data_IF_589591959360
#
_entry.id   IF_589591959360
#
_cell.length_a   1.000
_cell.length_b   1.000
_cell.length_c   1.000
_cell.angle_alpha   90.00
_cell.angle_beta   90.00
_cell.angle_gamma   90.00
#
_symmetry.space_group_name_H-M   'P 1'
#
loop_
_entity.id
_entity.type
_entity.pdbx_description
1 polymer ?
#
# COMPACT_ATOMS: atom_id res chain seq x y z
N UNK A 1 33.06 -70.94 21.64
CA UNK A 1 32.24 -70.20 21.61
C UNK A 1 32.46 -68.85 22.21
N UNK A 2 32.78 -67.70 21.26
CA UNK A 2 32.04 -66.97 21.07
C UNK A 2 31.72 -65.24 21.30
N UNK A 3 33.38 -64.83 21.73
CA UNK A 3 33.22 -63.62 21.96
C UNK A 3 33.14 -62.77 20.56
N UNK A 4 31.50 -61.50 20.50
CA UNK A 4 31.25 -60.78 20.14
C UNK A 4 31.58 -59.23 19.50
N UNK A 5 32.51 -59.01 18.84
CA UNK A 5 32.98 -58.21 18.70
C UNK A 5 31.81 -56.84 17.80
N UNK A 6 31.36 -55.75 18.93
CA UNK A 6 30.71 -54.74 18.56
C UNK A 6 31.41 -53.70 18.19
N UNK A 7 31.84 -53.68 16.80
CA UNK A 7 32.34 -52.17 16.55
C UNK A 7 30.83 -51.22 16.48
N UNK A 8 31.55 -50.26 17.11
CA UNK A 8 30.78 -48.68 17.42
C UNK A 8 31.48 -48.22 15.54
N UNK A 9 30.50 -48.18 15.02
CA UNK A 9 30.88 -46.88 14.02
C UNK A 9 30.85 -45.73 14.55
N UNK A 10 31.86 -44.76 14.46
CA UNK A 10 31.64 -43.54 14.68
C UNK A 10 30.19 -42.83 13.51
N UNK A 11 29.75 -41.69 14.17
CA UNK A 11 28.61 -41.03 13.63
C UNK A 11 29.51 -40.42 12.25
N UNK A 12 29.58 -40.62 11.11
CA UNK A 12 29.97 -39.82 10.05
C UNK A 12 29.43 -38.25 9.80
N UNK A 13 30.07 -37.78 9.75
CA UNK A 13 29.72 -36.33 8.88
C UNK A 13 28.76 -36.06 9.14
N UNK A 14 27.52 -35.32 11.03
CA UNK A 14 26.78 -34.39 10.36
C UNK A 14 27.09 -32.87 10.00
N UNK A 15 26.94 -32.96 8.78
CA UNK A 15 27.20 -31.14 8.66
C UNK A 15 27.16 -30.55 9.63
N UNK A 16 28.79 -29.52 10.04
CA UNK A 16 28.16 -28.70 11.13
C UNK A 16 27.28 -27.43 10.59
N UNK A 17 26.18 -27.37 11.41
CA UNK A 17 25.47 -26.03 11.60
C UNK A 17 26.29 -24.76 11.18
N UNK A 18 25.27 -24.11 10.21
CA UNK A 18 26.00 -22.95 10.27
C UNK A 18 25.93 -22.53 11.54
N UNK A 19 27.45 -21.70 11.78
CA UNK A 19 27.64 -20.77 13.06
C UNK A 19 26.46 -19.65 12.70
N UNK A 20 25.59 -19.63 14.06
CA UNK A 20 24.82 -18.24 14.41
C UNK A 20 25.77 -17.00 14.43
N UNK A 21 25.73 -16.44 13.92
CA UNK A 21 26.46 -15.00 13.62
C UNK A 21 25.45 -14.21 14.41
N UNK A 22 25.87 -13.40 15.70
CA UNK A 22 25.50 -12.27 16.33
C UNK A 22 26.78 -11.01 15.49
N UNK A 23 25.65 -10.02 15.08
CA UNK A 23 25.80 -8.68 15.12
C UNK A 23 25.36 -7.84 15.89
N UNK A 24 26.65 -6.72 15.66
CA UNK A 24 26.00 -5.38 17.14
C UNK A 24 25.90 -3.96 15.56
N UNK A 25 24.87 -3.53 15.67
CA UNK A 25 24.53 -2.07 15.16
C UNK A 25 24.99 -0.70 15.31
N UNK A 26 26.11 -0.23 14.83
CA UNK A 26 26.06 1.26 15.18
C UNK A 26 24.81 2.01 14.08
N UNK A 27 24.40 3.11 14.42
CA UNK A 27 23.50 3.79 14.70
C UNK A 27 23.84 4.34 12.79
N UNK A 28 22.96 3.94 11.84
CA UNK A 28 22.76 4.48 10.43
C UNK A 28 23.33 2.60 9.83
N UNK A 29 23.83 1.82 10.36
CA UNK A 29 24.40 0.60 9.76
C UNK A 29 22.74 -0.08 9.43
N UNK A 30 23.07 -1.16 8.92
CA UNK A 30 22.23 -1.91 8.32
C UNK A 30 22.38 -3.27 8.04
N UNK A 31 21.58 -3.98 8.36
CA UNK A 31 21.69 -5.41 8.04
C UNK A 31 20.68 -6.50 7.15
N UNK A 32 21.38 -7.00 6.30
CA UNK A 32 20.35 -7.38 4.90
C UNK A 32 19.92 -8.99 6.06
N UNK A 33 19.25 -9.58 5.80
CA UNK A 33 18.96 -10.92 6.40
C UNK A 33 18.30 -11.98 5.19
N UNK A 34 19.24 -13.22 5.51
CA UNK A 34 19.04 -14.74 4.88
C UNK A 34 18.13 -14.98 5.40
N UNK A 35 16.96 -14.73 4.87
CA UNK A 35 15.40 -15.90 5.23
C UNK A 35 15.42 -16.94 5.13
N UNK A 36 16.37 -17.51 3.94
CA UNK A 36 15.95 -19.01 3.64
C UNK A 36 16.54 -19.89 4.30
N UNK A 37 17.27 -19.37 5.06
CA UNK A 37 18.10 -20.12 6.50
C UNK A 37 17.70 -19.52 7.60
N UNK A 38 16.71 -19.76 8.42
CA UNK A 38 16.23 -19.10 9.21
C UNK A 38 16.71 -20.03 10.44
N UNK A 39 16.98 -19.27 11.70
CA UNK A 39 17.46 -19.00 13.03
C UNK A 39 16.79 -20.65 13.57
N UNK A 40 15.17 -20.90 13.08
CA UNK A 40 14.67 -22.37 13.71
C UNK A 40 13.55 -22.17 12.61
N UNK A 41 13.39 -23.15 12.40
CA UNK A 41 12.23 -23.86 11.18
C UNK A 41 10.79 -24.05 11.64
N UNK A 42 9.80 -23.81 10.64
CA UNK A 42 8.79 -23.58 10.73
C UNK A 42 8.20 -24.91 11.98
N UNK A 43 8.00 -26.25 11.66
CA UNK A 43 7.73 -26.56 12.84
C UNK A 43 8.45 -26.80 14.10
N UNK A 44 9.72 -25.91 14.20
CA UNK A 44 10.08 -25.72 15.62
C UNK A 44 9.56 -24.05 15.95
N UNK A 45 9.41 -23.19 15.33
CA UNK A 45 8.47 -22.35 15.76
C UNK A 45 7.19 -22.48 16.41
N UNK A 46 6.54 -23.33 15.52
CA UNK A 46 4.97 -23.78 15.50
C UNK A 46 4.89 -24.55 17.07
N UNK A 47 6.27 -25.20 17.21
CA UNK A 47 5.74 -25.86 18.80
C UNK A 47 6.09 -25.24 19.36
N UNK A 48 7.27 -24.36 19.66
CA UNK A 48 7.43 -23.47 20.65
C UNK A 48 6.11 -22.44 20.64
N UNK A 49 5.87 -21.56 19.69
CA UNK A 49 4.96 -20.13 19.78
C UNK A 49 3.46 -20.16 19.22
N UNK A 50 2.85 -21.61 18.58
CA UNK A 50 1.68 -21.65 18.36
C UNK A 50 1.73 -21.09 16.69
N UNK A 51 2.99 -20.36 16.39
CA UNK A 51 3.24 -19.67 15.15
C UNK A 51 3.49 -20.47 13.83
N UNK A 52 2.72 -20.54 13.07
CA UNK A 52 3.51 -21.42 11.62
C UNK A 52 4.06 -20.35 10.66
N UNK A 53 5.21 -19.92 11.41
CA UNK A 53 6.51 -19.26 10.55
C UNK A 53 7.86 -19.48 10.57
N UNK A 54 8.73 -19.11 9.89
CA UNK A 54 10.08 -19.55 10.25
C UNK A 54 10.97 -17.97 11.70
N UNK A 55 11.34 -18.41 11.98
CA UNK A 55 12.05 -17.53 13.01
C UNK A 55 13.37 -17.25 12.25
N UNK A 56 13.81 -16.03 11.66
CA UNK A 56 14.38 -15.96 10.45
C UNK A 56 15.67 -14.34 11.11
N UNK A 57 15.15 -14.11 12.32
CA UNK A 57 16.00 -13.29 13.33
C UNK A 57 15.72 -12.89 14.92
N UNK A 58 16.55 -12.35 15.49
CA UNK A 58 16.17 -11.59 16.72
C UNK A 58 16.82 -10.94 17.07
N UNK A 59 16.49 -9.21 16.81
CA UNK A 59 16.80 -8.35 17.15
C UNK A 59 16.56 -7.52 18.64
N UNK A 60 17.81 -7.89 19.60
CA UNK A 60 17.86 -6.87 20.82
C UNK A 60 17.99 -5.68 20.40
N UNK A 61 17.02 -5.21 21.38
CA UNK A 61 17.36 -3.15 21.51
C UNK A 61 16.84 -2.77 23.46
N UNK A 62 18.67 -2.96 23.75
CA UNK A 62 18.58 -2.57 24.93
C UNK A 62 18.26 -3.75 25.81
N UNK A 63 17.21 -3.73 26.86
CA UNK A 63 17.21 -4.83 27.49
C UNK A 63 15.39 -6.01 26.60
N UNK A 64 15.24 -5.40 25.71
CA UNK A 64 14.01 -6.06 24.97
C UNK A 64 14.57 -6.81 23.83
N UNK A 65 13.85 -7.60 23.70
CA UNK A 65 14.43 -8.81 22.37
C UNK A 65 12.69 -8.79 21.56
N UNK A 66 13.10 -8.64 20.29
CA UNK A 66 11.89 -8.78 18.86
C UNK A 66 12.92 -9.76 17.75
N UNK A 67 11.56 -10.96 18.05
CA UNK A 67 11.85 -11.89 16.53
C UNK A 67 10.85 -11.22 15.24
N UNK A 68 12.09 -11.42 14.56
CA UNK A 68 11.23 -11.48 13.06
C UNK A 68 10.84 -12.65 12.39
N UNK A 69 10.04 -12.74 12.25
CA UNK A 69 8.94 -14.45 11.80
C UNK A 69 8.53 -13.90 10.34
N UNK A 70 9.05 -15.31 9.43
CA UNK A 70 9.01 -15.32 8.03
C UNK A 70 7.45 -16.05 7.93
N UNK A 71 6.32 -15.41 7.69
CA UNK A 71 5.37 -16.15 7.65
C UNK A 71 4.66 -16.33 6.32
N UNK A 72 5.96 -16.24 5.10
CA UNK A 72 5.29 -16.52 3.43
C UNK A 72 5.21 -17.97 3.64
N UNK A 73 4.05 -18.01 2.49
CA UNK A 73 3.52 -18.84 2.30
C UNK A 73 2.49 -20.04 3.10
N UNK A 74 2.24 -18.89 3.96
CA UNK A 74 0.29 -18.96 4.77
C UNK A 74 -0.40 -18.19 4.09
N UNK A 75 -1.77 -18.59 4.16
CA UNK A 75 -2.59 -18.29 3.47
C UNK A 75 -2.79 -16.91 4.35
N UNK A 76 -2.13 -15.84 4.49
CA UNK A 76 -2.06 -15.04 5.36
C UNK A 76 -1.52 -13.58 4.41
N UNK A 77 -2.22 -12.87 4.75
CA UNK A 77 -2.01 -10.94 4.08
C UNK A 77 -0.50 -10.80 4.06
N UNK A 78 -0.16 -10.77 5.73
CA UNK A 78 1.38 -10.53 6.13
C UNK A 78 3.07 -11.66 5.50
N UNK A 79 4.08 -11.46 5.10
CA UNK A 79 5.09 -12.17 4.52
C UNK A 79 5.80 -12.10 5.62
N UNK A 80 6.16 -11.36 6.84
CA UNK A 80 6.83 -11.12 7.62
C UNK A 80 5.97 -10.71 9.24
N UNK A 81 6.23 -10.97 10.28
CA UNK A 81 5.80 -10.29 11.48
C UNK A 81 7.12 -9.84 12.68
N UNK A 82 7.15 -8.82 12.74
CA UNK A 82 7.86 -8.45 13.85
C UNK A 82 7.35 -8.18 15.26
N UNK A 83 7.95 -9.26 16.14
CA UNK A 83 7.02 -9.33 17.60
C UNK A 83 8.01 -9.30 18.77
N UNK A 84 7.94 -9.25 19.69
CA UNK A 84 8.46 -8.94 21.08
C UNK A 84 8.17 -10.60 22.00
N UNK A 85 9.22 -10.50 22.42
CA UNK A 85 9.51 -11.89 22.83
C UNK A 85 8.41 -11.99 24.41
N UNK A 86 7.67 -10.83 24.98
CA UNK A 86 6.91 -11.21 26.18
C UNK A 86 5.61 -11.56 25.89
N UNK A 87 5.01 -11.29 24.39
CA UNK A 87 3.94 -11.01 24.17
C UNK A 87 3.77 -12.59 23.20
N UNK A 88 4.81 -13.76 23.26
CA UNK A 88 4.69 -15.03 22.85
C UNK A 88 3.67 -15.93 22.74
N UNK A 89 2.46 -15.92 23.96
CA UNK A 89 1.64 -16.46 24.63
C UNK A 89 0.24 -16.19 23.59
N UNK A 90 0.41 -14.81 23.22
CA UNK A 90 -0.55 -13.69 22.72
C UNK A 90 -0.06 -13.22 20.92
N UNK A 91 0.04 -13.98 20.12
CA UNK A 91 0.82 -13.27 19.33
C UNK A 91 -0.69 -12.20 18.32
N UNK A 92 -1.82 -12.00 18.91
CA UNK A 92 -2.36 -10.74 18.53
C UNK A 92 -2.29 -9.68 19.28
N UNK A 93 -1.47 -9.55 20.30
CA UNK A 93 -1.67 -8.48 20.98
C UNK A 93 0.49 -7.67 20.85
N UNK A 94 1.19 -8.34 20.20
CA UNK A 94 1.90 -7.79 20.05
C UNK A 94 3.35 -8.33 18.77
N UNK A 95 2.55 -8.44 18.04
CA UNK A 95 3.28 -8.40 16.10
C UNK A 95 2.62 -7.58 15.17
N UNK A 96 3.40 -6.75 14.76
CA UNK A 96 3.25 -6.11 13.13
C UNK A 96 3.56 -7.16 11.89
N UNK A 97 2.75 -7.03 11.69
CA UNK A 97 2.74 -7.30 10.15
C UNK A 97 3.48 -6.82 9.15
N UNK A 98 4.42 -7.55 7.87
CA UNK A 98 5.52 -6.89 7.16
C UNK A 98 4.60 -7.46 5.91
N UNK A 99 4.12 -6.60 4.91
CA UNK A 99 3.51 -6.97 3.86
C UNK A 99 3.76 -6.27 2.51
N UNK A 100 4.60 -7.25 1.58
CA UNK A 100 4.88 -6.90 -0.05
C UNK A 100 5.06 -5.37 -0.59
N UNK A 101 6.40 -5.29 -0.45
CA UNK A 101 6.99 -4.36 -1.60
C UNK A 101 6.80 -3.26 -0.91
N UNK A 102 6.74 -2.74 0.55
CA UNK A 102 6.43 -1.37 1.06
C UNK A 102 6.46 -0.82 2.50
N UNK A 103 6.26 -2.18 2.88
CA UNK A 103 5.97 -1.81 4.54
C UNK A 103 7.74 -1.90 5.04
N UNK A 104 7.42 -0.44 6.40
CA UNK A 104 9.02 -0.45 7.19
C UNK A 104 7.81 -0.55 8.65
N UNK A 105 8.39 -1.34 9.55
CA UNK A 105 8.10 -1.04 10.92
C UNK A 105 9.12 -0.56 11.42
N UNK A 106 8.71 0.45 11.65
CA UNK A 106 9.70 1.21 13.52
C UNK A 106 9.11 1.11 14.19
N UNK A 107 10.36 0.16 14.99
CA UNK A 107 10.15 0.28 16.71
C UNK A 107 10.97 1.28 17.42
N UNK A 108 10.15 1.93 18.35
CA UNK A 108 10.83 2.73 18.90
C UNK A 108 9.37 3.78 20.18
N UNK A 109 9.41 4.05 21.25
CA UNK A 109 8.49 4.69 21.96
C UNK A 109 7.73 5.78 21.24
N UNK A 110 7.84 6.92 20.27
CA UNK A 110 7.35 7.24 19.77
C UNK A 110 6.62 7.41 18.21
N UNK A 111 6.32 5.85 17.69
CA UNK A 111 5.99 6.05 16.80
C UNK A 111 4.40 5.60 17.29
N UNK A 112 3.92 6.03 15.70
CA UNK A 112 1.96 5.31 15.72
C UNK A 112 1.86 4.26 15.80
N UNK A 113 2.38 3.58 14.81
CA UNK A 113 2.36 2.12 14.08
C UNK A 113 3.53 1.49 14.67
N UNK A 114 3.96 1.54 16.23
CA UNK A 114 4.45 0.59 17.59
C UNK A 114 3.31 0.43 18.25
N UNK A 115 3.11 -0.65 18.20
CA UNK A 115 1.87 -0.98 18.87
C UNK A 115 2.12 -1.81 20.55
N UNK A 116 3.98 -2.19 20.32
CA UNK A 116 4.85 -2.50 22.01
C UNK A 116 4.25 -1.68 22.70
N UNK A 117 4.40 -2.26 23.92
CA UNK A 117 4.76 -1.17 25.39
C UNK A 117 5.88 -1.57 26.05
N UNK A 118 6.72 -0.10 26.18
CA UNK A 118 7.77 -0.59 27.11
C UNK A 118 8.34 0.32 27.94
N UNK A 119 8.50 -0.11 29.18
CA UNK A 119 8.96 0.81 30.13
C UNK A 119 10.14 1.66 29.94
N UNK A 120 9.79 2.89 29.43
CA UNK A 120 10.67 3.84 29.23
C UNK A 120 11.92 3.59 28.64
N UNK A 121 12.39 2.71 28.35
CA UNK A 121 14.12 2.17 28.25
C UNK A 121 14.45 1.99 26.87
N UNK A 122 13.58 2.06 25.52
CA UNK A 122 13.23 2.40 24.37
C UNK A 122 13.68 3.68 24.17
N UNK A 123 14.55 4.29 23.08
CA UNK A 123 14.90 5.35 22.38
C UNK A 123 13.46 5.46 21.42
N UNK A 124 13.21 6.64 21.34
CA UNK A 124 12.23 7.35 20.19
C UNK A 124 11.63 6.62 19.39
N UNK A 125 13.40 6.00 18.28
CA UNK A 125 13.23 5.78 17.41
C UNK A 125 14.29 4.50 17.19
N UNK A 126 14.26 3.06 17.70
CA UNK A 126 15.07 2.15 17.68
C UNK A 126 16.15 1.51 16.29
N UNK A 127 15.05 0.44 15.91
CA UNK A 127 15.09 0.02 14.99
C UNK A 127 14.57 -0.08 13.85
N UNK A 128 14.68 -0.27 12.63
CA UNK A 128 13.60 -0.74 11.52
C UNK A 128 13.96 -1.46 10.74
N UNK A 129 12.30 -2.22 10.64
CA UNK A 129 12.75 -3.89 10.06
C UNK A 129 11.72 -3.54 8.20
N UNK A 130 12.63 -3.47 7.44
CA UNK A 130 11.72 -3.45 5.89
C UNK A 130 11.53 -4.18 5.10
N UNK A 131 10.89 -5.29 4.11
CA UNK A 131 10.66 -6.17 3.63
C UNK A 131 11.14 -5.17 2.05
N UNK A 132 11.95 -5.76 1.46
CA UNK A 132 12.60 -4.91 -0.07
C UNK A 132 12.85 -6.13 -1.08
N UNK A 133 12.35 -5.74 -2.20
CA UNK A 133 12.82 -7.24 -3.27
C UNK A 133 13.00 -8.41 -2.64
N UNK A 134 12.21 -9.15 -1.78
CA UNK A 134 12.45 -10.61 -1.01
C UNK A 134 13.32 -10.51 -0.16
N UNK A 135 14.40 -9.62 0.54
CA UNK A 135 15.16 -9.31 1.34
C UNK A 135 13.93 -8.54 2.61
N UNK A 136 14.59 -9.21 3.89
CA UNK A 136 14.61 -8.40 4.69
C UNK A 136 15.76 -7.55 5.56
N UNK A 137 15.38 -6.12 5.70
CA UNK A 137 16.70 -5.40 6.15
C UNK A 137 16.20 -4.98 7.50
N UNK A 138 17.25 -5.06 8.64
CA UNK A 138 16.98 -4.30 9.82
C UNK A 138 18.04 -3.19 9.82
N UNK A 139 17.36 -1.97 10.42
CA UNK A 139 18.44 -1.12 10.62
C UNK A 139 18.59 -0.51 12.07
N UNK A 140 19.58 0.13 12.15
CA UNK A 140 19.91 0.56 13.35
C UNK A 140 19.81 2.29 13.80
N UNK A 141 18.34 2.61 14.59
CA UNK A 141 17.78 4.43 13.91
C UNK A 141 18.64 4.89 14.86
N UNK A 142 18.92 4.71 16.14
CA UNK A 142 19.86 5.28 17.55
C UNK A 142 20.59 4.76 18.39
N UNK A 143 21.35 5.95 18.76
CA UNK A 143 22.87 5.58 19.95
C UNK A 143 22.64 5.10 21.14
N UNK A 144 20.91 5.18 21.61
CA UNK A 144 20.78 4.95 22.81
C UNK A 144 21.15 3.98 23.73
N UNK A 145 21.00 2.82 22.87
CA UNK A 145 20.55 1.67 24.01
C UNK A 145 21.24 0.03 23.21
N UNK A 146 21.90 0.65 22.33
CA UNK A 146 23.25 -0.98 21.27
C UNK A 146 22.22 -1.74 20.69
N UNK A 147 22.06 -1.99 19.85
CA UNK A 147 21.43 -3.22 19.24
C UNK A 147 22.15 -4.46 18.46
N UNK A 148 21.66 -5.33 18.78
CA UNK A 148 22.52 -6.50 18.60
C UNK A 148 21.34 -7.49 17.62
N UNK A 149 21.73 -8.27 16.57
CA UNK A 149 21.08 -8.73 15.88
C UNK A 149 21.58 -10.54 15.62
N UNK A 150 20.91 -11.55 15.97
CA UNK A 150 21.17 -12.52 15.81
C UNK A 150 20.76 -13.14 14.56
N UNK A 151 21.31 -13.78 13.68
CA UNK A 151 21.09 -14.48 12.47
C UNK A 151 21.79 -15.30 11.80
N UNK A 152 21.41 -16.36 10.81
CA UNK A 152 22.19 -17.49 10.47
C UNK A 152 23.25 -17.10 9.21
N UNK A 153 22.47 -15.94 8.50
CA UNK A 153 23.59 -15.22 7.75
C UNK A 153 22.87 -14.31 7.34
N UNK A 154 23.55 -12.70 7.47
CA UNK A 154 23.61 -11.57 7.51
C UNK A 154 24.34 -11.05 6.36
N UNK A 155 24.39 -9.43 5.72
CA UNK A 155 25.25 -8.88 5.09
C UNK A 155 25.03 -7.79 5.72
N UNK A 156 25.93 -7.16 6.34
CA UNK A 156 26.53 -5.49 6.56
C UNK A 156 26.13 -4.94 5.27
N UNK A 157 25.64 -3.79 5.02
CA UNK A 157 25.13 -3.41 4.17
C UNK A 157 25.74 -1.95 4.59
N UNK A 158 26.59 -1.18 3.17
CA UNK A 158 27.24 -0.01 3.37
C UNK A 158 26.24 1.07 3.68
N UNK A 159 26.51 1.81 4.66
CA UNK A 159 25.34 3.10 5.03
C UNK A 159 24.80 4.14 4.01
N UNK A 160 26.50 3.70 3.19
CA UNK A 160 26.09 4.98 1.85
C UNK A 160 25.36 3.78 0.55
N UNK A 161 25.11 3.00 1.04
CA UNK A 161 24.94 2.11 -0.24
C UNK A 161 23.32 2.96 -0.05
N UNK A 162 22.73 3.62 -0.86
CA UNK A 162 21.44 4.25 -0.89
C UNK A 162 20.28 2.82 -1.08
N UNK A 163 19.76 2.13 -0.05
CA UNK A 163 18.78 1.38 0.30
C UNK A 163 17.70 2.46 -0.52
N UNK A 164 17.88 2.46 -1.78
CA UNK A 164 16.85 3.57 -2.42
C UNK A 164 15.01 3.73 -1.62
N UNK A 165 14.96 4.37 -1.15
CA UNK A 165 14.01 4.82 -0.54
C UNK A 165 12.70 5.25 -1.63
N UNK A 166 12.74 3.62 -2.38
CA UNK A 166 11.36 4.19 -3.55
C UNK A 166 10.49 4.47 -3.24
N UNK A 167 9.83 4.54 -1.64
CA UNK A 167 8.66 4.49 -1.51
C UNK A 167 7.95 6.10 -1.48
N UNK A 168 8.45 6.63 0.18
CA UNK A 168 8.23 8.14 0.52
C UNK A 168 9.18 8.91 -0.06
N UNK A 169 10.46 8.69 -0.47
CA UNK A 169 11.35 9.76 -2.05
C UNK A 169 10.55 9.97 -3.19
N UNK A 170 9.84 8.78 -4.23
CA UNK A 170 9.31 8.49 -5.18
C UNK A 170 7.79 9.24 -5.35
N UNK A 171 7.33 9.31 -4.38
CA UNK A 171 6.24 10.16 -4.68
C UNK A 171 6.52 11.79 -4.09
N UNK A 172 7.18 11.98 -2.51
CA UNK A 172 7.86 13.34 -2.68
C UNK A 172 8.80 13.78 -3.68
N UNK A 173 9.92 12.43 -4.46
CA UNK A 173 10.53 13.50 -5.38
C UNK A 173 10.58 13.45 -6.38
N UNK A 174 9.38 12.59 -6.74
CA UNK A 174 8.30 13.15 -7.99
C UNK A 174 7.99 14.79 -7.68
N UNK A 175 6.89 14.76 -6.60
CA UNK A 175 6.43 15.79 -6.20
C UNK A 175 7.73 16.80 -6.58
N UNK A 176 8.57 16.69 -5.64
CA UNK A 176 9.84 17.75 -5.46
C UNK A 176 10.57 18.12 -6.87
N UNK A 177 10.56 16.73 -8.05
CA UNK A 177 11.33 16.77 -9.47
C UNK A 177 10.50 17.37 -9.93
N UNK A 178 9.03 17.52 -10.36
CA UNK A 178 7.74 18.15 -10.71
C UNK A 178 8.67 19.66 -10.64
N UNK A 179 8.08 19.84 -9.24
CA UNK A 179 8.74 21.34 -8.90
C UNK A 179 9.62 21.76 -9.57
N UNK A 180 11.15 20.63 -9.64
CA UNK A 180 12.00 21.35 -9.57
C UNK A 180 12.58 21.14 -11.48
N UNK A 181 11.97 20.44 -12.20
CA UNK A 181 12.08 20.82 -13.63
C UNK A 181 11.20 22.03 -14.28
N UNK A 182 10.31 22.74 -13.26
CA UNK A 182 9.63 23.39 -13.60
C UNK A 182 10.67 24.80 -13.70
N UNK A 183 11.75 24.62 -13.01
CA UNK A 183 12.20 25.67 -12.90
C UNK A 183 13.56 26.00 -14.34
N UNK A 184 13.42 25.31 -15.19
CA UNK A 184 14.32 25.24 -16.59
C UNK A 184 13.71 25.25 -17.74
N UNK A 185 11.92 25.33 -17.89
CA UNK A 185 10.94 26.14 -19.09
C UNK A 185 10.17 26.70 -18.74
N UNK A 186 10.49 27.79 -18.37
CA UNK A 186 9.60 29.29 -18.26
C UNK A 186 9.68 29.64 -19.78
N UNK A 187 8.54 28.85 -20.37
CA UNK A 187 7.84 29.89 -21.09
C UNK A 187 6.76 28.77 -21.69
N UNK A 188 5.37 29.07 -21.61
CA UNK A 188 4.27 28.16 -22.21
C UNK A 188 3.74 27.20 -21.52
N UNK A 189 2.94 27.42 -20.25
CA UNK A 189 1.97 27.11 -19.48
C UNK A 189 1.49 27.19 -18.87
N UNK A 190 0.09 28.21 -18.77
CA UNK A 190 -0.55 28.12 -16.78
C UNK A 190 -0.25 26.56 -16.41
N UNK A 191 0.06 26.68 -15.18
CA UNK A 191 0.03 25.13 -14.38
C UNK A 191 -1.07 24.61 -14.67
N UNK A 192 -2.17 23.78 -15.11
CA UNK A 192 -2.93 23.48 -15.24
C UNK A 192 -3.46 22.15 -14.21
N UNK A 193 -2.14 21.60 -14.08
CA UNK A 193 -1.83 20.47 -13.03
C UNK A 193 -1.64 20.67 -11.59
N UNK A 194 -2.75 21.12 -10.35
CA UNK A 194 -1.79 21.34 -9.11
C UNK A 194 -1.01 20.54 -8.46
N UNK A 195 -1.33 19.23 -9.48
CA UNK A 195 -0.20 18.04 -8.36
C UNK A 195 0.70 17.41 -9.13
N UNK A 196 1.15 17.97 -10.23
CA UNK A 196 2.13 17.98 -11.43
C UNK A 196 1.90 17.01 -12.37
N UNK A 197 3.09 16.65 -12.74
CA UNK A 197 2.86 15.36 -13.88
C UNK A 197 3.62 14.66 -13.97
N UNK A 198 2.88 13.22 -14.25
CA UNK A 198 3.71 11.98 -13.90
C UNK A 198 4.03 11.42 -15.39
N UNK A 199 5.11 11.22 -16.06
CA UNK A 199 5.18 10.76 -17.45
C UNK A 199 4.14 11.34 -18.40
N UNK A 200 4.27 13.28 -18.48
CA UNK A 200 3.55 13.85 -19.21
C UNK A 200 1.98 13.72 -19.07
N UNK A 201 1.55 13.17 -18.00
CA UNK A 201 -0.18 13.09 -17.69
C UNK A 201 -0.22 13.96 -16.56
N UNK A 202 -1.07 14.97 -16.38
CA UNK A 202 -1.21 15.34 -15.19
C UNK A 202 -2.39 14.52 -13.54
N UNK A 203 -1.37 14.83 -12.97
CA UNK A 203 -1.41 14.44 -11.53
C UNK A 203 -2.67 14.02 -11.08
N UNK A 204 -4.04 13.35 -11.00
CA UNK A 204 -5.25 13.47 -9.82
C UNK A 204 -5.05 13.77 -8.56
N UNK A 205 -5.44 15.20 -8.55
CA UNK A 205 -5.51 15.31 -6.66
C UNK A 205 -7.10 15.95 -6.68
N UNK A 206 -7.12 16.51 -5.72
CA UNK A 206 -8.43 17.27 -5.03
C UNK A 206 -8.33 18.37 -5.67
N UNK A 207 -7.59 19.07 -6.70
CA UNK A 207 -7.87 20.07 -7.65
C UNK A 207 -7.72 20.41 -8.83
N UNK A 208 -7.77 18.96 -9.27
CA UNK A 208 -8.02 18.63 -10.78
C UNK A 208 -9.03 18.21 -11.29
N UNK A 209 -9.76 19.18 -12.15
CA UNK A 209 -10.69 20.06 -12.85
C UNK A 209 -11.20 18.84 -14.17
N UNK A 210 -10.06 18.20 -14.50
CA UNK A 210 -9.74 17.29 -15.93
C UNK A 210 -9.26 16.18 -15.46
N UNK A 211 -10.18 15.21 -16.04
CA UNK A 211 -9.71 13.29 -15.69
C UNK A 211 -9.21 13.04 -17.08
N UNK A 212 -9.54 13.54 -18.27
CA UNK A 212 -8.98 12.48 -19.46
C UNK A 212 -7.54 13.00 -19.79
N UNK A 213 -6.63 11.97 -19.89
CA UNK A 213 -5.48 11.54 -20.06
C UNK A 213 -4.79 11.90 -18.81
N UNK A 214 -5.72 12.33 -17.45
CA UNK A 214 -4.99 12.36 -16.60
C UNK A 214 -4.44 11.37 -15.38
N UNK A 215 -3.44 10.76 -14.45
CA UNK A 215 -2.99 9.36 -13.94
C UNK A 215 -3.14 9.83 -12.41
N UNK A 216 -3.82 8.46 -11.98
CA UNK A 216 -3.92 8.55 -10.26
C UNK A 216 -3.00 7.59 -10.15
N UNK A 217 -2.01 8.15 -9.25
CA UNK A 217 -1.03 8.02 -8.42
C UNK A 217 -1.31 6.65 -7.17
N UNK A 218 -0.56 5.14 -6.89
CA UNK A 218 -1.32 4.69 -5.74
C UNK A 218 -0.74 5.41 -4.68
N UNK A 219 -0.73 4.09 -3.57
CA UNK A 219 -0.22 4.36 -2.46
C UNK A 219 1.21 3.57 -2.80
N UNK A 220 2.49 4.18 -2.38
CA UNK A 220 3.77 3.95 -2.93
C UNK A 220 4.08 3.48 -4.16
N UNK A 221 4.83 2.43 -4.18
CA UNK A 221 5.48 1.98 -6.04
C UNK A 221 4.60 1.59 -6.72
N UNK A 222 3.41 0.80 -6.38
CA UNK A 222 2.30 0.40 -6.47
C UNK A 222 1.66 0.26 -8.17
N UNK A 223 1.31 1.77 -8.58
CA UNK A 223 0.68 1.82 -9.77
C UNK A 223 0.20 3.44 -10.20
N UNK A 224 0.52 3.60 -11.47
CA UNK A 224 0.32 5.10 -12.12
C UNK A 224 -0.82 4.70 -12.98
N UNK A 225 -1.95 4.78 -12.78
CA UNK A 225 -3.28 4.46 -13.75
C UNK A 225 -3.94 5.17 -14.48
N UNK A 226 -4.03 5.62 -15.74
CA UNK A 226 -4.55 6.47 -16.87
C UNK A 226 -5.58 6.11 -17.15
N UNK A 227 -6.44 7.63 -16.97
CA UNK A 227 -7.39 7.22 -18.32
C UNK A 227 -7.45 7.48 -19.52
N UNK A 228 -7.86 6.68 -20.83
CA UNK A 228 -7.42 7.12 -21.62
C UNK A 228 -9.21 6.86 -22.48
N UNK A 229 -9.41 8.32 -23.16
CA UNK A 229 -10.79 8.44 -24.16
C UNK A 229 -10.39 8.22 -25.81
N UNK A 230 -8.78 7.98 -26.10
CA UNK A 230 -8.76 7.29 -27.57
C UNK A 230 -10.01 6.56 -27.98
N UNK A 231 -10.15 6.99 -29.97
CA UNK A 231 -11.27 6.15 -30.31
C UNK A 231 -10.82 4.86 -30.11
N UNK A 232 -11.82 3.85 -30.24
CA UNK A 232 -11.56 2.37 -29.69
C UNK A 232 -11.11 2.02 -28.33
N UNK A 233 -10.92 2.79 -27.16
CA UNK A 233 -10.47 3.28 -25.85
C UNK A 233 -12.01 2.42 -25.23
N UNK A 234 -11.66 0.93 -23.97
CA UNK A 234 -12.86 0.58 -23.77
C UNK A 234 -12.96 1.54 -22.45
N UNK A 235 -12.54 2.23 -21.97
CA UNK A 235 -13.38 3.35 -21.45
C UNK A 235 -14.07 4.37 -21.78
N UNK A 236 -13.69 5.22 -22.87
CA UNK A 236 -14.76 5.31 -24.04
C UNK A 236 -16.06 4.78 -24.12
N UNK A 237 -15.72 3.63 -24.78
CA UNK A 237 -16.59 2.28 -25.35
C UNK A 237 -17.70 2.16 -23.84
N UNK A 238 -17.52 1.81 -22.81
CA UNK A 238 -17.58 1.71 -21.43
C UNK A 238 -19.16 3.11 -21.47
N UNK A 239 -18.07 4.40 -21.45
CA UNK A 239 -19.66 5.48 -21.41
C UNK A 239 -19.99 5.39 -22.63
N UNK A 240 -20.09 5.22 -23.91
CA UNK A 240 -20.70 5.73 -24.65
C UNK A 240 -22.41 4.88 -24.72
N UNK A 241 -21.69 3.16 -24.33
CA UNK A 241 -22.79 1.88 -24.15
C UNK A 241 -23.30 2.63 -23.33
N UNK A 242 -23.44 3.25 -21.73
CA UNK A 242 -23.82 4.21 -20.83
C UNK A 242 -25.01 4.79 -21.31
N UNK A 243 -24.66 5.56 -22.10
CA UNK A 243 -25.41 6.71 -22.82
C UNK A 243 -26.22 6.65 -23.19
N UNK A 244 -25.85 5.18 -24.16
CA UNK A 244 -27.15 3.96 -25.23
C UNK A 244 -27.67 3.63 -24.39
N UNK A 245 -27.77 2.83 -22.95
CA UNK A 245 -28.57 2.36 -22.20
C UNK A 245 -29.38 2.74 -21.68
N UNK A 246 -28.98 4.13 -21.26
CA UNK A 246 -29.88 5.06 -20.39
C UNK A 246 -30.57 6.17 -21.57
N UNK A 247 -32.10 5.43 -22.13
CA UNK A 247 -32.38 6.13 -22.85
C UNK A 247 -32.85 7.93 -23.01
N UNK A 248 -32.55 8.32 -21.62
CA UNK A 248 -32.98 10.03 -21.63
C UNK A 248 -32.88 10.27 -20.14
N UNK A 249 -31.43 10.64 -20.18
CA UNK A 249 -30.78 11.90 -19.27
C UNK A 249 -31.35 13.22 -18.39
N UNK A 250 -32.00 13.45 -19.85
CA UNK A 250 -32.66 15.02 -19.75
C UNK A 250 -33.72 14.82 -18.58
N UNK A 251 -34.23 14.01 -18.78
CA UNK A 251 -35.11 13.75 -17.46
C UNK A 251 -35.01 13.45 -16.01
N UNK A 252 -34.24 13.04 -16.15
CA UNK A 252 -33.71 12.41 -14.86
C UNK A 252 -33.09 13.62 -13.64
N UNK A 253 -33.39 13.00 -12.52
CA UNK A 253 -32.43 13.91 -11.56
C UNK A 253 -31.27 13.85 -11.05
N UNK A 254 -30.63 14.71 -10.56
CA UNK A 254 -29.15 14.63 -10.59
C UNK A 254 -28.69 12.95 -10.01
N UNK A 255 -29.43 12.48 -8.65
CA UNK A 255 -29.44 11.86 -7.94
C UNK A 255 -29.54 10.51 -8.53
N UNK A 256 -30.41 10.34 -9.41
CA UNK A 256 -30.52 9.18 -10.44
C UNK A 256 -29.81 8.90 -11.15
N UNK A 257 -29.12 9.96 -11.39
CA UNK A 257 -27.75 10.22 -12.82
C UNK A 257 -26.92 9.50 -11.93
N UNK A 258 -26.25 9.91 -10.81
CA UNK A 258 -25.09 9.79 -9.75
C UNK A 258 -25.24 8.26 -9.42
N UNK A 259 -26.81 7.70 -8.96
CA UNK A 259 -26.94 6.21 -8.65
C UNK A 259 -26.56 5.81 -9.48
N UNK A 260 -27.22 5.60 -11.23
CA UNK A 260 -26.77 4.87 -12.47
C UNK A 260 -25.67 4.63 -12.57
N UNK A 261 -25.13 6.07 -12.27
CA UNK A 261 -23.20 5.99 -13.12
C UNK A 261 -22.62 4.98 -11.43
N UNK A 262 -22.88 5.09 -10.55
CA UNK A 262 -22.24 3.99 -9.56
C UNK A 262 -22.83 2.49 -9.79
N UNK A 263 -24.17 2.34 -9.63
CA UNK A 263 -24.31 0.55 -10.05
C UNK A 263 -23.63 0.59 -11.53
N UNK A 264 -23.42 1.07 -12.85
CA UNK A 264 -22.86 1.02 -14.14
C UNK A 264 -21.50 0.40 -13.92
N UNK A 265 -20.91 1.63 -13.02
CA UNK A 265 -19.94 1.04 -12.78
C UNK A 265 -19.08 0.12 -11.54
N UNK A 266 -20.05 -0.20 -11.00
CA UNK A 266 -20.01 -1.61 -9.96
C UNK A 266 -20.27 -3.11 -10.38
N UNK A 267 -20.83 -2.63 -12.00
CA UNK A 267 -21.46 -4.09 -12.92
C UNK A 267 -19.91 -4.32 -13.32
N UNK A 268 -19.77 -2.95 -14.22
CA UNK A 268 -18.15 -2.60 -15.14
C UNK A 268 -17.00 -3.47 -14.45
N UNK A 269 -16.93 -3.17 -13.50
CA UNK A 269 -15.90 -3.78 -12.42
C UNK A 269 -15.95 -4.51 -11.03
N UNK A 270 -15.79 -5.74 -10.67
CA UNK A 270 -16.72 -6.09 -9.54
C UNK A 270 -14.91 -6.02 -8.55
N UNK A 271 -15.34 -5.58 -8.03
CA UNK A 271 -14.86 -5.80 -6.21
C UNK A 271 -13.68 -7.21 -6.23
N UNK A 272 -12.57 -7.21 -6.47
CA UNK A 272 -11.82 -8.24 -6.45
C UNK A 272 -10.33 -7.88 -6.17
N UNK A 273 -10.05 -7.70 -4.88
CA UNK A 273 -8.47 -7.42 -4.36
C UNK A 273 -7.32 -8.32 -5.13
N UNK A 274 -7.77 -9.32 -4.65
CA UNK A 274 -6.47 -10.39 -5.43
C UNK A 274 -6.70 -10.60 -6.80
N UNK A 275 -7.37 -10.46 -7.38
CA UNK A 275 -7.31 -10.83 -8.75
C UNK A 275 -6.40 -8.85 -9.61
N UNK A 276 -7.35 -8.21 -8.77
CA UNK A 276 -6.52 -6.59 -9.13
C UNK A 276 -4.93 -6.58 -8.94
N UNK A 277 -4.69 -7.12 -8.20
CA UNK A 277 -3.30 -7.08 -7.20
C UNK A 277 -2.26 -8.13 -8.68
N UNK A 278 -2.86 -9.04 -8.94
CA UNK A 278 -2.68 -9.70 -9.42
C UNK A 278 -2.23 -9.11 -11.03
N UNK A 279 -3.31 -8.67 -11.11
CA UNK A 279 -2.80 -7.26 -12.92
C UNK A 279 -2.09 -6.35 -12.55
N UNK A 280 -2.33 -5.66 -11.51
CA UNK A 280 -1.58 -4.20 -10.94
C UNK A 280 0.24 -4.72 -11.27
N UNK A 281 0.20 -5.79 -10.14
CA UNK A 281 1.69 -6.45 -9.97
C UNK A 281 2.86 -6.15 -11.31
N UNK A 282 2.10 -6.79 -12.59
CA UNK A 282 2.68 -6.51 -13.56
C UNK A 282 2.94 -4.54 -13.85
N UNK A 283 2.75 -3.73 -13.93
CA UNK A 283 2.45 -2.59 -13.41
C UNK A 283 3.40 -1.83 -12.48
N UNK A 284 3.54 -2.54 -11.85
CA UNK A 284 4.83 -1.91 -11.13
C UNK A 284 6.44 -1.24 -11.46
N UNK A 285 7.15 -0.47 -10.86
CA UNK A 285 8.36 0.04 -11.32
C UNK A 285 8.02 1.77 -12.12
N UNK A 286 7.26 2.08 -11.73
CA UNK A 286 6.79 3.47 -12.43
C UNK A 286 6.48 3.19 -13.56
N UNK A 287 5.69 2.03 -14.05
CA UNK A 287 4.33 2.12 -15.28
C UNK A 287 3.31 1.96 -15.02
N UNK A 288 2.95 2.55 -16.83
CA UNK A 288 2.14 3.56 -16.79
C UNK A 288 0.80 2.12 -16.91
N UNK A 289 -0.47 2.16 -16.26
CA UNK A 289 -1.25 0.52 -16.54
C UNK A 289 -2.58 1.31 -16.66
N UNK A 290 -3.45 1.37 -18.20
CA UNK A 290 -4.53 2.04 -18.51
C UNK A 290 -6.15 1.48 -17.86
N UNK A 291 -6.57 2.57 -17.28
CA UNK A 291 -7.93 1.82 -16.68
C UNK A 291 -8.62 0.77 -17.56
N UNK A 292 -8.51 0.64 -18.65
CA UNK A 292 -9.19 0.01 -19.88
C UNK A 292 -8.95 -1.47 -19.40
N UNK A 293 -7.87 -1.70 -19.37
CA UNK A 293 -7.56 -3.27 -18.13
C UNK A 293 -8.23 -3.73 -17.13
N UNK A 294 -8.52 -2.84 -16.63
CA UNK A 294 -9.37 -3.09 -15.43
C UNK A 294 -11.07 -3.47 -15.93
N UNK A 295 -11.28 -2.85 -16.50
CA UNK A 295 -12.60 -2.74 -17.55
C UNK A 295 -12.40 -4.41 -18.33
N UNK A 296 -11.67 -4.48 -18.71
CA UNK A 296 -11.52 -5.83 -20.16
C UNK A 296 -11.76 -6.78 -18.59
N UNK A 297 -10.82 -7.07 -17.68
CA UNK A 297 -10.78 -8.17 -16.76
C UNK A 297 -12.25 -8.18 -16.16
N UNK A 298 -13.09 -7.10 -16.16
CA UNK A 298 -14.19 -7.16 -15.27
C UNK A 298 -13.85 -7.21 -13.88
N UNK A 299 -12.78 -6.31 -13.31
CA UNK A 299 -12.46 -6.02 -11.80
C UNK A 299 -11.60 -4.81 -11.50
N UNK A 300 -12.27 -4.48 -10.40
CA UNK A 300 -11.22 -3.29 -9.61
C UNK A 300 -11.21 -3.09 -8.37
N UNK A 301 -11.03 -2.25 -7.59
CA UNK A 301 -10.77 -1.60 -6.04
C UNK A 301 -11.06 0.04 -5.91
N UNK A 302 -11.72 0.33 -4.82
CA UNK A 302 -11.73 1.88 -4.56
C UNK A 302 -11.31 2.87 -5.55
N UNK A 303 -9.99 2.88 -6.13
CA UNK A 303 -9.49 4.05 -7.14
C UNK A 303 -9.77 3.54 -8.38
N UNK A 304 -10.02 2.55 -9.28
CA UNK A 304 -10.69 2.33 -10.04
C UNK A 304 -11.88 2.47 -10.53
N UNK A 305 -12.20 2.69 -9.56
CA UNK A 305 -13.94 3.06 -9.72
C UNK A 305 -14.69 4.28 -9.41
N UNK A 306 -13.54 4.97 -8.99
CA UNK A 306 -13.58 6.05 -8.34
C UNK A 306 -12.89 7.20 -9.54
N UNK A 307 -12.43 6.50 -10.36
CA UNK A 307 -11.73 7.18 -11.71
C UNK A 307 -12.63 6.82 -12.96
N UNK A 308 -13.18 5.73 -13.18
CA UNK A 308 -14.62 5.61 -14.01
C UNK A 308 -15.61 6.34 -14.02
N UNK A 309 -16.16 6.19 -12.77
CA UNK A 309 -16.96 7.48 -11.97
C UNK A 309 -16.74 8.59 -12.44
N UNK A 310 -15.36 9.59 -11.98
CA UNK A 310 -14.83 10.61 -12.23
C UNK A 310 -15.13 11.54 -13.54
N UNK A 311 -14.32 10.34 -14.36
CA UNK A 311 -14.16 10.40 -15.96
C UNK A 311 -15.82 10.41 -16.13
N UNK A 312 -16.66 9.52 -16.27
CA UNK A 312 -18.12 9.37 -16.61
C UNK A 312 -18.68 10.28 -16.27
N UNK A 313 -18.60 10.79 -14.88
CA UNK A 313 -19.40 11.94 -14.64
C UNK A 313 -18.83 13.66 -15.13
N UNK A 314 -17.43 13.35 -15.35
CA UNK A 314 -16.83 14.80 -16.15
C UNK A 314 -17.44 15.08 -17.33
N UNK A 315 -17.86 14.05 -18.63
CA UNK A 315 -18.25 13.76 -19.66
C UNK A 315 -20.07 14.45 -19.60
N UNK A 316 -20.61 14.03 -18.91
CA UNK A 316 -21.84 13.81 -18.47
C UNK A 316 -21.82 16.03 -17.70
N UNK A 317 -21.07 16.21 -17.55
CA UNK A 317 -20.50 17.85 -17.16
C UNK A 317 -20.77 18.34 -18.55
N UNK A 318 -19.45 17.81 -19.63
CA UNK A 318 -19.15 18.28 -20.88
C UNK A 318 -20.27 18.51 -21.99
N UNK A 319 -21.01 17.25 -21.57
CA UNK A 319 -22.46 17.19 -22.56
C UNK A 319 -23.40 18.05 -21.87
N UNK A 320 -23.08 18.51 -21.01
CA UNK A 320 -24.33 20.18 -20.68
C UNK A 320 -25.60 18.95 -19.79
N UNK A 321 -25.54 17.96 -19.23
CA UNK A 321 -26.18 17.43 -18.82
C UNK A 321 -26.70 17.30 -17.36
N UNK A 322 -25.09 17.15 -16.75
CA UNK A 322 -24.95 17.65 -15.00
C UNK A 322 -24.10 19.06 -15.04
N UNK A 323 -24.77 19.44 -13.88
CA UNK A 323 -24.15 21.10 -13.67
C UNK A 323 -23.00 21.29 -12.47
N UNK A 324 -21.88 20.72 -12.80
CA UNK A 324 -21.10 20.97 -11.30
C UNK A 324 -19.75 20.62 -11.56
N UNK A 325 -19.00 20.30 -10.95
CA UNK A 325 -17.58 19.64 -10.28
C UNK A 325 -17.24 18.27 -9.80
N UNK A 326 -16.96 17.56 -10.43
CA UNK A 326 -16.47 16.27 -9.84
C UNK A 326 -14.48 16.55 -8.88
N UNK A 327 -14.58 15.63 -8.49
CA UNK A 327 -13.06 15.57 -7.51
C UNK A 327 -13.07 13.83 -7.44
N UNK A 328 -11.77 13.45 -7.38
CA UNK A 328 -11.22 11.99 -6.83
C UNK A 328 -10.73 12.39 -5.56
N UNK A 329 -11.19 12.21 -4.13
CA UNK A 329 -10.61 12.47 -3.02
C UNK A 329 -10.11 10.95 -2.33
N UNK A 330 -9.33 11.15 -0.94
CA UNK A 330 -8.89 10.24 -0.86
C UNK A 330 -8.70 10.25 0.70
N UNK A 331 -8.88 9.31 1.37
CA UNK A 331 -8.58 9.39 2.63
C UNK A 331 -7.71 7.95 3.65
N UNK A 332 -6.82 7.69 4.55
CA UNK A 332 -6.18 6.76 5.21
C UNK A 332 -7.48 6.48 6.22
N UNK A 333 -7.77 4.86 6.16
CA UNK A 333 -9.00 4.65 7.50
C UNK A 333 -7.66 3.60 8.21
N UNK A 334 -7.56 4.06 9.42
CA UNK A 334 -6.99 3.06 10.48
C UNK A 334 -7.93 1.86 10.50
N UNK A 335 -6.52 1.37 10.57
CA UNK A 335 -6.39 -0.75 9.90
C UNK A 335 -7.33 -1.17 8.57
N UNK A 336 -8.05 0.18 7.78
CA UNK A 336 -8.46 -0.14 6.82
C UNK A 336 -8.15 -0.19 5.08
N UNK A 337 -6.57 0.78 5.34
CA UNK A 337 -6.34 1.45 4.85
C UNK A 337 -6.09 2.58 3.93
N UNK A 338 -5.94 2.71 2.63
CA UNK A 338 -6.01 3.74 1.49
C UNK A 338 -7.56 3.39 0.99
N UNK A 339 -8.88 4.54 1.41
CA UNK A 339 -9.99 4.77 0.40
C UNK A 339 -9.80 5.68 -0.29
N UNK A 340 -10.38 5.45 -2.00
CA UNK A 340 -10.63 6.61 -2.37
C UNK A 340 -12.15 6.30 -3.72
N UNK A 341 -12.66 7.41 -3.68
CA UNK A 341 -13.67 7.62 -4.11
C UNK A 341 -14.38 9.28 -5.10
N UNK A 342 -15.45 8.95 -5.67
CA UNK A 342 -15.33 10.57 -6.30
C UNK A 342 -16.56 11.09 -5.81
N UNK A 343 -16.35 12.57 -5.93
CA UNK A 343 -16.89 13.95 -5.35
C UNK A 343 -17.69 14.75 -6.36
N UNK A 344 -19.13 14.46 -6.06
CA UNK A 344 -19.54 15.88 -7.28
C UNK A 344 -19.70 16.71 -6.12
N UNK A 345 -20.06 18.01 -6.67
CA UNK A 345 -19.94 19.02 -6.33
C UNK A 345 -21.26 19.58 -7.31
N UNK A 346 -22.36 19.99 -6.77
CA UNK A 346 -23.75 20.66 -7.72
C UNK A 346 -23.10 22.02 -8.04
N UNK A 347 -23.47 22.68 -8.82
CA UNK A 347 -23.09 23.51 -9.19
C UNK A 347 -23.74 25.31 -8.29
N UNK A 348 -24.67 24.42 -7.94
CA UNK A 348 -25.88 25.39 -6.79
C UNK A 348 -25.55 25.03 -5.27
N UNK A 349 -24.31 24.10 -5.38
CA UNK A 349 -23.85 23.77 -4.08
C UNK A 349 -22.99 25.24 -3.20
N UNK A 350 -23.33 25.02 -1.78
CA UNK A 350 -22.24 26.30 -1.08
C UNK A 350 -20.90 25.66 -0.82
N UNK A 351 -20.07 26.71 -1.57
CA UNK A 351 -18.39 26.37 -1.28
C UNK A 351 -17.87 24.95 0.17
N UNK A 352 -18.29 24.04 -0.73
CA UNK A 352 -17.64 22.97 0.52
C UNK A 352 -18.03 21.96 1.08
N UNK A 353 -19.76 22.20 1.07
CA UNK A 353 -20.58 21.24 1.96
C UNK A 353 -21.60 20.57 1.60
N UNK A 354 -21.77 20.78 0.56
CA UNK A 354 -22.51 20.07 -0.19
C UNK A 354 -22.45 19.09 -1.64
N UNK A 355 -20.99 18.55 -1.00
CA UNK A 355 -20.77 17.47 -1.74
C UNK A 355 -21.65 16.28 -1.49
N UNK A 356 -22.15 15.83 -3.05
CA UNK A 356 -22.12 13.91 -2.99
C UNK A 356 -21.31 13.25 -3.41
N UNK A 357 -21.44 12.06 -2.08
CA UNK A 357 -20.32 11.16 -2.44
C UNK A 357 -20.64 10.20 -3.55
N UNK A 358 -19.89 9.69 -4.40
CA UNK A 358 -20.56 8.54 -5.82
C UNK A 358 -19.15 7.40 -5.25
N UNK A 359 -19.29 6.36 -4.63
CA UNK A 359 -18.95 5.52 -4.00
C UNK A 359 -19.56 4.19 -4.81
N UNK A 360 -18.55 3.72 -5.79
CA UNK A 360 -19.44 2.26 -6.44
C UNK A 360 -18.54 0.84 -5.75
N UNK A 361 -17.56 1.17 -4.87
CA UNK A 361 -16.99 -0.03 -4.13
C UNK A 361 -17.82 0.05 -2.76
N UNK A 362 -18.58 0.85 -2.34
CA UNK A 362 -19.34 0.96 -1.31
C UNK A 362 -20.54 0.78 -1.26
N UNK A 363 -21.39 0.83 -2.75
CA UNK A 363 -22.51 0.73 -3.35
C UNK A 363 -23.21 2.04 -2.63
N UNK A 364 -22.74 3.07 -2.68
CA UNK A 364 -23.23 4.30 -1.75
C UNK A 364 -23.02 6.00 -2.62
N UNK A 365 -24.66 6.06 -3.05
CA UNK A 365 -24.59 8.01 -3.45
C UNK A 365 -25.34 8.38 -2.37
N UNK A 366 -24.63 9.56 -1.90
CA UNK A 366 -25.70 10.54 -0.75
C UNK A 366 -24.37 11.68 -0.05
N UNK A 367 -25.41 12.50 0.66
CA UNK A 367 -23.83 13.10 1.69
C UNK A 367 -23.10 12.15 2.32
N UNK A 368 -21.92 13.21 3.08
CA UNK A 368 -20.99 12.69 3.89
C UNK A 368 -21.96 12.51 5.02
N UNK A 369 -23.02 13.16 5.01
CA UNK A 369 -24.15 12.92 6.75
C UNK A 369 -24.42 11.87 6.74
N UNK A 370 -25.17 11.45 5.53
CA UNK A 370 -25.74 10.28 5.65
C UNK A 370 -25.23 8.89 5.14
N UNK A 371 -23.62 8.77 4.74
CA UNK A 371 -22.93 8.16 4.93
C UNK A 371 -22.42 7.73 6.50
N UNK A 372 -22.41 8.58 7.43
CA UNK A 372 -22.22 8.35 8.43
C UNK A 372 -23.69 7.62 9.52
N UNK A 373 -24.31 8.20 8.61
CA UNK A 373 -25.80 7.65 9.38
C UNK A 373 -25.89 6.62 9.05
N UNK A 374 -25.69 6.01 7.41
CA UNK A 374 -26.06 4.26 7.42
C UNK A 374 -24.31 3.72 7.82
N UNK A 375 -23.34 4.12 8.61
CA UNK A 375 -22.16 3.58 8.65
C UNK A 375 -21.48 2.80 7.63
N UNK A 376 -21.26 3.67 6.55
CA UNK A 376 -20.08 3.52 5.41
C UNK A 376 -18.97 4.14 5.94
N UNK A 377 -18.01 3.98 5.42
CA UNK A 377 -16.22 4.43 5.93
C UNK A 377 -16.65 5.53 5.42
N UNK A 378 -15.71 6.08 6.42
CA UNK A 378 -15.32 7.78 6.15
C UNK A 378 -15.09 8.33 5.36
N UNK A 379 -16.15 9.39 4.89
CA UNK A 379 -15.49 10.51 3.94
C UNK A 379 -14.79 11.71 4.26
N UNK A 380 -14.45 11.71 5.19
CA UNK A 380 -13.35 13.39 5.82
C UNK A 380 -12.40 12.75 5.24
N UNK A 381 -11.92 14.04 4.75
CA UNK A 381 -10.85 14.02 3.66
C UNK A 381 -9.64 13.81 4.85
N UNK A 382 -8.09 13.10 4.97
CA UNK A 382 -7.53 13.31 6.06
C UNK A 382 -7.18 15.03 6.41
N UNK A 383 -7.08 15.34 7.44
CA UNK A 383 -6.25 16.55 7.54
C UNK A 383 -4.96 16.61 7.54
N UNK A 384 -4.15 17.06 6.97
CA UNK A 384 -2.64 16.56 6.75
C UNK A 384 -2.22 17.48 7.73
#
# INVERSE_FOLDING_TARGET
>A
MTEQNKHHKTPENQPELPDDRLFELSPGERVRLNIDMPLLARDQVKENTGMNGSMVAIVNAGEESFMIIDYRGNDGYDDFFVMNDEFYDDPSRGAIGLSNQSNKVTVGSNYHDDIFKYEHNIAPRHFEVRYLDGDIIVAALDKKDGITIQARQAELLDPNDSLVDFEDNRTEAIFKRSKFRLRRSREREKDSSPHGYYKGRPVVGRDLDHFEGAVSMGGGSREAIYVDDTEGNLVKHAYEQLRHDVNDFEGMDEAQILTIIKDYTALLMLPNEKKTTRITQQYYGDKLMPLSLMIRNRTGVCRHHALFVAYTIEKLIDDEILDGKIRVERNKIPNQGVHTWAAFYPSDARDGEDKIIVDATQNFVGTVAEAEADRHWNYRLSTD
#
